data_IF_441576960368
#
_entry.id   IF_441576960368
#
_cell.length_a   1.000
_cell.length_b   1.000
_cell.length_c   1.000
_cell.angle_alpha   90.00
_cell.angle_beta   90.00
_cell.angle_gamma   90.00
#
_symmetry.space_group_name_H-M   'P 1'
#
loop_
_entity.id
_entity.type
_entity.pdbx_description
1 polymer ?
#
# COMPACT_ATOMS: atom_id res chain seq x y z
N UNK A 1 9.12 -16.55 -16.15
CA UNK A 1 8.65 -15.79 -15.26
C UNK A 1 8.24 -16.47 -13.56
N UNK A 2 9.01 -15.94 -12.27
CA UNK A 2 8.51 -16.17 -11.00
C UNK A 2 7.47 -15.94 -10.55
N UNK A 3 6.82 -17.21 -10.02
CA UNK A 3 5.08 -17.01 -9.42
C UNK A 3 5.56 -15.62 -8.42
N UNK A 4 4.72 -14.61 -8.61
CA UNK A 4 5.12 -13.61 -6.89
C UNK A 4 4.12 -14.10 -6.20
N UNK A 5 5.17 -14.31 -4.93
CA UNK A 5 4.62 -14.58 -3.52
C UNK A 5 3.93 -13.96 -2.97
N UNK A 6 2.78 -14.56 -2.32
CA UNK A 6 1.15 -13.80 -1.85
C UNK A 6 2.28 -12.60 -0.60
N UNK A 7 2.42 -11.59 -0.83
CA UNK A 7 2.47 -10.06 -0.41
C UNK A 7 1.82 -9.73 0.70
N UNK A 8 2.44 -8.77 1.44
CA UNK A 8 1.70 -7.75 2.20
C UNK A 8 0.73 -7.04 1.50
N UNK A 9 1.30 -6.65 0.29
CA UNK A 9 1.06 -5.73 -0.33
C UNK A 9 0.26 -6.20 -1.56
N UNK A 10 0.07 -7.69 -1.91
CA UNK A 10 -1.05 -8.27 -2.61
C UNK A 10 -2.17 -8.41 -1.80
N UNK A 11 -2.19 -8.77 -0.44
CA UNK A 11 -3.18 -8.92 0.50
C UNK A 11 -4.05 -7.34 0.41
N UNK A 12 -3.42 -6.26 0.62
CA UNK A 12 -3.75 -5.04 0.67
C UNK A 12 -4.02 -4.55 -0.23
N UNK A 13 -4.13 -5.30 -1.75
CA UNK A 13 -4.57 -4.38 -2.73
C UNK A 13 -6.40 -5.91 -2.85
N UNK A 14 -5.86 -6.80 -2.54
CA UNK A 14 -7.22 -7.66 -1.97
C UNK A 14 -8.13 -7.43 -1.52
N UNK A 15 -7.34 -6.27 -0.06
CA UNK A 15 -8.85 -5.76 0.50
C UNK A 15 -8.95 -4.34 -0.09
N UNK A 16 -8.95 -4.02 -1.22
CA UNK A 16 -9.03 -2.47 -2.45
C UNK A 16 -8.79 -1.12 -1.54
N UNK A 17 -7.17 -1.44 -1.06
CA UNK A 17 -6.44 -0.48 0.04
C UNK A 17 -5.76 0.40 -1.17
N UNK A 18 -6.08 -0.13 -2.94
CA UNK A 18 -5.16 0.60 -3.76
C UNK A 18 -5.29 1.69 -4.08
N UNK A 19 -6.75 2.60 -3.98
CA UNK A 19 -6.68 3.77 -4.08
C UNK A 19 -6.40 4.75 -3.16
N UNK A 20 -6.06 4.28 -1.67
CA UNK A 20 -5.76 4.87 -0.74
C UNK A 20 -4.43 4.90 -0.94
N UNK A 21 -3.58 3.76 -1.30
CA UNK A 21 -1.83 3.68 -1.47
C UNK A 21 -1.49 5.08 -2.35
N UNK A 22 -2.76 5.51 -3.76
CA UNK A 22 -2.60 6.21 -4.58
C UNK A 22 -2.52 7.70 -4.35
N UNK A 23 -4.07 7.83 -3.48
CA UNK A 23 -3.91 8.86 -2.58
C UNK A 23 -2.76 9.66 -1.56
N UNK A 24 -2.25 8.60 -0.46
CA UNK A 24 -1.19 8.86 -0.17
C UNK A 24 -0.22 9.02 -0.79
N UNK A 25 0.48 8.17 -2.24
CA UNK A 25 1.57 8.52 -3.09
C UNK A 25 1.29 9.75 -3.90
N UNK A 26 0.33 10.24 -4.18
CA UNK A 26 -0.05 11.48 -4.66
C UNK A 26 0.18 12.77 -4.38
N UNK A 27 0.42 12.78 -2.52
CA UNK A 27 0.91 13.60 -2.12
C UNK A 27 0.06 15.25 -2.18
N UNK A 28 -1.08 14.66 -2.85
CA UNK A 28 -1.90 16.14 -3.39
C UNK A 28 -3.56 16.02 -2.25
N UNK A 29 -3.25 15.56 -1.15
CA UNK A 29 -3.63 15.28 0.18
C UNK A 29 -5.07 16.98 0.27
N UNK A 30 -6.16 16.70 -0.10
CA UNK A 30 -7.06 17.52 0.52
C UNK A 30 -7.86 16.88 1.90
N UNK A 31 -7.69 16.54 2.33
CA UNK A 31 -8.17 15.86 3.52
C UNK A 31 -6.44 14.77 4.40
N UNK A 32 -6.99 15.27 6.07
CA UNK A 32 -6.05 14.27 6.42
C UNK A 32 -6.40 12.55 5.92
N UNK A 33 -5.23 11.94 5.86
CA UNK A 33 -4.68 10.61 5.14
C UNK A 33 -5.92 9.80 6.10
N UNK A 34 -5.67 10.13 7.41
CA UNK A 34 -6.63 9.56 8.53
C UNK A 34 -7.89 9.49 8.24
N UNK A 35 -9.01 10.64 7.66
CA UNK A 35 -9.97 10.50 7.87
C UNK A 35 -10.77 9.80 5.89
N UNK A 36 -9.38 10.52 5.43
CA UNK A 36 -9.81 9.14 4.18
C UNK A 36 -9.67 7.77 4.31
N UNK A 37 -8.67 7.30 4.79
CA UNK A 37 -8.39 6.23 5.28
C UNK A 37 -9.62 5.24 6.29
N UNK A 38 -10.47 6.40 6.93
CA UNK A 38 -11.48 5.53 7.36
C UNK A 38 -12.78 5.12 6.69
N UNK A 39 -12.78 5.55 5.03
CA UNK A 39 -13.37 5.26 4.16
C UNK A 39 -13.15 3.89 4.08
N UNK A 40 -12.08 3.03 3.95
CA UNK A 40 -11.41 2.02 3.41
C UNK A 40 -11.86 0.75 5.01
N UNK A 41 -12.31 1.30 5.84
CA UNK A 41 -12.57 0.37 7.40
C UNK A 41 -13.39 -0.43 6.58
N UNK A 42 -13.70 -1.84 7.10
CA UNK A 42 -14.77 -2.63 6.51
C UNK A 42 -14.12 -4.22 6.99
N UNK A 43 -15.90 -4.86 7.51
CA UNK A 43 -15.79 -6.16 8.14
C UNK A 43 -16.29 -6.99 7.01
N UNK A 44 -15.81 -6.84 5.71
CA UNK A 44 -16.34 -7.66 4.47
C UNK A 44 -15.30 -9.16 4.57
N UNK A 45 -16.36 -10.58 5.01
CA UNK A 45 -15.33 -11.51 4.71
C UNK A 45 -14.65 -11.41 3.91
N UNK A 46 -13.30 -11.24 3.87
CA UNK A 46 -11.76 -11.30 2.49
C UNK A 46 -11.37 -10.05 2.33
N UNK A 47 -12.05 -8.84 2.91
CA UNK A 47 -11.37 -7.49 3.06
C UNK A 47 -11.38 -6.72 4.16
N UNK A 48 -11.42 -7.67 5.51
CA UNK A 48 -11.09 -6.96 6.86
C UNK A 48 -10.40 -6.03 7.08
N UNK A 49 -10.54 -4.60 7.40
CA UNK A 49 -10.16 -3.70 7.64
C UNK A 49 -10.68 -2.98 8.77
N UNK A 50 -9.76 -3.47 10.37
CA UNK A 50 -10.43 -2.71 11.47
C UNK A 50 -10.34 -1.98 12.36
N UNK A 51 -9.33 -1.15 11.27
CA UNK A 51 -9.13 0.43 11.41
C UNK A 51 -8.05 1.43 10.14
N UNK A 52 -8.50 2.86 10.78
CA UNK A 52 -7.79 3.13 9.33
C UNK A 52 -6.51 3.65 9.95
N UNK A 53 -6.02 2.85 10.71
CA UNK A 53 -4.13 2.72 11.23
C UNK A 53 -4.35 1.59 10.19
N UNK A 54 -5.09 0.30 9.89
CA UNK A 54 -5.22 -0.55 9.35
C UNK A 54 -4.93 -0.25 7.59
N UNK A 55 -5.96 0.27 7.93
CA UNK A 55 -5.87 0.95 5.81
C UNK A 55 -4.43 0.80 5.38
N UNK A 56 -4.40 2.66 6.15
CA UNK A 56 -3.21 3.43 6.03
C UNK A 56 -1.56 2.25 6.28
N UNK A 57 -1.58 1.32 6.90
CA UNK A 57 -0.61 0.16 6.72
C UNK A 57 -0.55 -0.47 5.86
N UNK A 58 -1.80 -1.36 5.00
CA UNK A 58 -1.80 -1.90 4.03
C UNK A 58 -1.61 -0.97 2.45
N UNK A 59 -1.82 0.27 2.93
CA UNK A 59 -1.62 1.45 1.57
C UNK A 59 -0.03 1.62 1.85
N UNK A 60 0.57 1.76 2.51
CA UNK A 60 1.95 1.91 2.79
C UNK A 60 2.74 0.19 2.37
N UNK A 61 2.27 -0.60 2.74
CA UNK A 61 2.86 -1.85 1.90
C UNK A 61 2.32 -2.16 0.50
N UNK A 62 1.58 -1.35 -0.08
CA UNK A 62 1.56 -1.21 -1.63
C UNK A 62 2.46 -0.71 -2.37
N UNK A 63 2.84 0.83 -1.63
CA UNK A 63 3.51 1.45 -1.76
C UNK A 63 5.45 1.08 -1.69
N UNK A 64 5.65 0.51 -0.53
CA UNK A 64 7.07 0.09 -0.25
C UNK A 64 6.79 -0.79 -1.50
N UNK A 65 6.28 -2.01 -1.28
CA UNK A 65 6.24 -3.26 -2.61
C UNK A 65 6.73 -2.03 -4.05
N UNK A 66 5.49 -1.29 -4.90
CA UNK A 66 5.76 -0.31 -5.71
C UNK A 66 7.03 0.05 -5.78
N UNK A 67 7.79 0.88 -4.94
CA UNK A 67 9.35 1.33 -4.92
C UNK A 67 10.28 0.26 -5.04
N UNK A 68 9.97 -0.85 -4.14
CA UNK A 68 10.96 -1.81 -4.03
C UNK A 68 11.25 -2.43 -5.60
N UNK A 69 10.28 -2.34 -5.99
CA UNK A 69 10.40 -3.15 -6.97
C UNK A 69 10.77 -2.58 -8.38
N UNK A 70 10.92 -1.10 -8.18
CA UNK A 70 11.99 -0.23 -8.99
C UNK A 70 13.61 -0.32 -9.24
N UNK A 71 13.71 -0.95 -10.62
CA UNK A 71 14.92 -1.57 -11.10
C UNK A 71 15.87 -0.46 -10.67
N UNK A 72 16.34 0.40 -10.99
CA UNK A 72 17.07 1.21 -11.24
C UNK A 72 16.94 1.86 -9.54
N UNK A 73 16.20 2.16 -8.42
CA UNK A 73 16.65 2.22 -6.75
C UNK A 73 17.21 1.13 -6.14
N UNK A 74 17.25 -0.05 -6.97
CA UNK A 74 17.68 -1.09 -6.40
C UNK A 74 19.15 -1.12 -7.04
N UNK A 75 19.50 -1.17 -8.14
CA UNK A 75 21.15 -0.74 -8.43
C UNK A 75 21.51 0.22 -7.96
N UNK A 76 21.00 1.53 -7.28
CA UNK A 76 21.38 2.78 -6.70
C UNK A 76 21.60 2.50 -5.24
N UNK A 77 20.60 1.89 -4.89
CA UNK A 77 21.37 1.41 -3.62
C UNK A 77 22.28 0.84 -3.26
N UNK A 78 22.47 -0.65 -4.48
CA UNK A 78 23.92 -1.53 -4.64
C UNK A 78 25.03 -0.63 -4.45
N UNK A 79 24.84 0.37 -5.36
CA UNK A 79 26.30 1.04 -5.60
C UNK A 79 26.97 1.65 -4.72
N UNK A 80 25.88 2.27 -3.92
CA UNK A 80 26.43 3.27 -3.00
C UNK A 80 26.25 2.65 -1.30
N UNK A 81 26.36 1.32 -1.26
CA UNK A 81 26.55 0.38 -0.01
C UNK A 81 27.33 -0.66 -0.35
#
# INVERSE_FOLDING_TARGET
YKQKRRTRATIAREKGLEQLAEYIKGQDAKEDVLVEAEKYVSDEEGKEVKSAQEAIAGALDIIAEQISDVADYRTYIRDIT
#
